data_IF_110762312214
#
_entry.id   IF_110762312214
#
_cell.length_a   1.000
_cell.length_b   1.000
_cell.length_c   1.000
_cell.angle_alpha   90.00
_cell.angle_beta   90.00
_cell.angle_gamma   90.00
#
_symmetry.space_group_name_H-M   'P 1'
#
loop_
_entity.id
_entity.type
_entity.pdbx_description
1 polymer ?
#
# COMPACT_ATOMS: atom_id res chain seq x y z
N UNK A 1 12.14 -20.98 -6.87
CA UNK A 1 11.34 -21.64 -5.50
C UNK A 1 12.12 -23.01 -5.94
N UNK A 2 12.41 -24.13 -4.76
CA UNK A 2 12.50 -25.02 -4.90
C UNK A 2 11.56 -26.34 -4.62
N UNK A 3 11.01 -27.19 -4.82
CA UNK A 3 10.64 -28.70 -4.67
C UNK A 3 10.51 -28.93 -3.08
N UNK A 4 11.90 -29.00 -2.32
CA UNK A 4 11.74 -28.97 -1.15
C UNK A 4 11.36 -28.31 0.03
N UNK A 5 11.12 -26.75 -0.34
CA UNK A 5 10.17 -26.08 0.68
C UNK A 5 8.72 -26.53 0.70
N UNK A 6 8.06 -26.98 -0.33
CA UNK A 6 7.02 -26.88 -0.34
C UNK A 6 6.52 -28.44 0.05
N UNK A 7 7.05 -29.70 0.32
CA UNK A 7 7.17 -30.64 0.78
C UNK A 7 6.87 -30.70 2.37
N UNK A 8 7.70 -29.50 3.09
CA UNK A 8 8.32 -29.01 4.53
C UNK A 8 6.83 -28.58 4.90
N UNK A 9 6.05 -27.83 3.94
CA UNK A 9 5.75 -27.08 4.34
C UNK A 9 5.63 -25.31 4.69
N UNK A 10 6.69 -25.49 4.87
CA UNK A 10 7.41 -23.80 4.94
C UNK A 10 6.94 -22.84 3.85
N UNK A 11 6.38 -23.11 2.95
CA UNK A 11 5.67 -21.89 2.21
C UNK A 11 4.31 -21.68 2.50
N UNK A 12 4.43 -20.37 3.04
CA UNK A 12 3.03 -19.97 4.16
C UNK A 12 2.57 -19.29 2.89
N UNK A 13 1.10 -18.81 3.61
CA UNK A 13 -0.05 -18.29 1.97
C UNK A 13 0.77 -17.00 1.82
N UNK A 14 0.49 -17.16 0.33
CA UNK A 14 0.57 -15.69 -0.54
C UNK A 14 -0.20 -14.54 0.28
N UNK A 15 -1.10 -14.69 0.78
CA UNK A 15 -2.04 -13.20 1.57
C UNK A 15 -1.27 -13.05 2.85
N UNK A 16 -0.58 -13.91 3.84
CA UNK A 16 0.40 -13.62 4.18
C UNK A 16 1.88 -12.67 4.05
N UNK A 17 2.13 -13.23 2.48
CA UNK A 17 3.17 -12.59 2.12
C UNK A 17 2.52 -10.82 1.49
N UNK A 18 1.38 -10.51 1.60
CA UNK A 18 0.77 -9.41 0.63
C UNK A 18 0.42 -8.56 1.80
N UNK A 19 -0.07 -8.99 2.92
CA UNK A 19 -0.19 -8.18 4.06
C UNK A 19 1.25 -7.66 4.56
N UNK A 20 2.24 -8.59 4.68
CA UNK A 20 3.70 -7.96 4.76
C UNK A 20 4.30 -7.20 4.35
N UNK A 21 3.77 -7.02 2.41
CA UNK A 21 4.78 -5.90 1.85
C UNK A 21 3.22 -4.93 1.67
N UNK A 22 2.29 -4.71 2.44
CA UNK A 22 2.07 -3.46 2.22
C UNK A 22 2.46 -2.53 2.76
N UNK A 23 2.67 -1.72 2.23
CA UNK A 23 3.77 -0.02 2.57
C UNK A 23 2.42 0.90 3.40
N UNK A 24 1.64 0.27 3.32
CA UNK A 24 0.47 1.56 3.93
C UNK A 24 -0.44 0.16 5.00
N UNK A 25 -0.66 1.22 5.90
CA UNK A 25 -1.93 0.51 7.24
C UNK A 25 -2.74 0.99 6.47
N UNK A 26 -3.78 0.35 6.84
CA UNK A 26 -5.38 0.44 6.11
C UNK A 26 -5.95 1.96 6.65
N UNK A 27 -5.23 2.53 7.69
CA UNK A 27 -5.92 3.80 8.15
C UNK A 27 -5.23 4.93 6.88
N UNK A 28 -3.79 4.74 6.45
CA UNK A 28 -3.32 5.82 5.70
C UNK A 28 -3.77 5.48 4.51
N UNK A 29 -4.23 4.51 4.13
CA UNK A 29 -5.50 4.02 2.89
C UNK A 29 -6.22 4.77 2.95
N UNK A 30 -7.13 5.02 3.51
CA UNK A 30 -8.28 5.40 4.02
C UNK A 30 -8.31 6.91 3.44
N UNK A 31 -7.40 7.74 4.46
CA UNK A 31 -6.62 9.12 4.39
C UNK A 31 -6.19 9.28 2.78
N UNK A 32 -5.66 8.60 2.29
CA UNK A 32 -5.26 9.16 0.78
C UNK A 32 -6.16 8.96 0.13
N UNK A 33 -7.37 8.01 0.15
CA UNK A 33 -8.20 7.98 -0.88
C UNK A 33 -9.27 9.17 -0.28
N UNK A 34 -9.23 10.04 1.12
CA UNK A 34 -9.87 11.13 1.45
C UNK A 34 -9.27 12.00 0.66
N UNK A 35 -7.88 12.14 0.76
CA UNK A 35 -6.87 13.48 -0.05
C UNK A 35 -7.20 13.23 -1.52
N UNK A 36 -6.61 12.20 -2.18
CA UNK A 36 -7.28 12.20 -3.88
C UNK A 36 -8.45 12.37 -4.33
N UNK A 37 -9.53 12.09 -3.57
CA UNK A 37 -10.80 12.39 -3.90
C UNK A 37 -11.39 14.06 -3.43
N UNK A 38 -10.62 14.80 -2.38
CA UNK A 38 -10.48 16.23 -2.49
C UNK A 38 -10.03 16.92 -3.56
N UNK A 39 -8.75 16.10 -3.95
CA UNK A 39 -8.59 17.15 -4.72
C UNK A 39 -8.78 17.23 -6.44
N UNK A 40 -9.65 15.98 -6.59
CA UNK A 40 -10.14 15.54 -7.72
C UNK A 40 -11.39 16.76 -7.56
N UNK A 41 -12.09 16.75 -6.44
CA UNK A 41 -13.05 18.01 -6.30
C UNK A 41 -12.83 18.98 -6.79
N UNK A 42 -11.34 19.02 -6.43
CA UNK A 42 -10.57 20.77 -6.41
C UNK A 42 -10.65 20.77 -8.26
N UNK A 43 -10.81 20.14 -8.93
CA UNK A 43 -9.99 19.94 -10.21
C UNK A 43 -8.57 19.68 -10.73
N UNK A 44 -7.71 18.87 -9.35
CA UNK A 44 -6.10 19.03 -9.48
C UNK A 44 -6.08 17.34 -9.84
N UNK A 45 -5.42 16.82 -10.68
CA UNK A 45 -5.00 15.44 -11.06
C UNK A 45 -4.25 15.15 -10.27
N UNK A 46 -4.73 13.69 -9.46
CA UNK A 46 -3.88 13.31 -8.20
C UNK A 46 -2.10 12.77 -9.29
N UNK A 47 -0.94 13.81 -9.37
CA UNK A 47 0.08 13.21 -9.74
C UNK A 47 1.10 11.92 -8.64
N UNK A 48 2.13 11.63 -9.19
CA UNK A 48 2.82 10.53 -8.24
C UNK A 48 3.63 11.41 -6.91
N UNK A 49 4.09 12.76 -7.74
CA UNK A 49 4.93 13.60 -6.72
C UNK A 49 3.60 13.92 -5.57
N UNK A 50 2.54 14.33 -6.05
CA UNK A 50 1.26 14.82 -4.73
C UNK A 50 1.19 13.63 -3.79
N UNK A 51 1.31 12.29 -4.51
CA UNK A 51 0.73 10.93 -4.03
C UNK A 51 2.17 11.14 -3.02
N UNK A 52 3.15 11.39 -3.09
CA UNK A 52 4.61 11.30 -2.60
C UNK A 52 4.49 12.17 -1.51
N UNK A 53 4.21 13.60 -1.64
CA UNK A 53 4.18 14.51 -0.91
C UNK A 53 3.33 14.24 0.25
N UNK A 54 2.35 13.78 0.49
CA UNK A 54 1.26 12.62 0.68
C UNK A 54 1.71 12.26 1.86
N UNK A 55 2.26 10.98 1.69
CA UNK A 55 2.80 9.98 2.32
C UNK A 55 3.98 10.06 3.13
N UNK A 56 4.97 11.53 2.64
CA UNK A 56 6.13 11.99 3.46
C UNK A 56 6.19 12.14 5.00
N UNK A 57 4.68 13.02 4.39
CA UNK A 57 4.13 13.75 5.50
C UNK A 57 3.27 12.93 6.59
N UNK A 58 2.76 11.82 6.23
CA UNK A 58 1.67 10.78 7.08
C UNK A 58 2.84 9.59 7.92
N UNK A 59 3.84 9.31 7.29
CA UNK A 59 5.16 8.03 7.71
C UNK A 59 5.74 9.14 8.91
N UNK A 60 5.33 10.32 8.84
CA UNK A 60 6.19 10.88 10.52
C UNK A 60 5.49 10.54 11.57
#
# INVERSE_FOLDING_TARGET
LTLGRRWRGVTGPRDARHASRQALNPQQELELIRYITKLNKQGLPPTREIIRNFLLKVAR
#
